data_IF_085283355709
#
_entry.id   IF_085283355709
#
_cell.length_a   1.000
_cell.length_b   1.000
_cell.length_c   1.000
_cell.angle_alpha   90.00
_cell.angle_beta   90.00
_cell.angle_gamma   90.00
#
_symmetry.space_group_name_H-M   'P 1'
#
loop_
_entity.id
_entity.type
_entity.pdbx_description
1 polymer ?
#
# COMPACT_ATOMS: atom_id res chain seq x y z
N UNK A 1 82.29 24.59 -21.32
CA UNK A 1 81.45 24.68 -20.13
C UNK A 1 80.68 25.70 -20.14
N UNK A 2 79.69 25.87 -20.98
CA UNK A 2 78.59 26.93 -20.21
C UNK A 2 76.75 25.74 -20.66
N UNK A 3 76.57 25.63 -19.92
CA UNK A 3 75.01 24.69 -20.01
C UNK A 3 74.29 25.61 -19.87
N UNK A 4 73.51 26.00 -21.13
CA UNK A 4 71.87 26.64 -21.06
C UNK A 4 71.06 25.96 -20.86
N UNK A 5 70.65 26.33 -18.66
CA UNK A 5 69.51 25.68 -18.16
C UNK A 5 68.39 26.45 -18.75
N UNK A 6 67.42 25.15 -19.58
CA UNK A 6 66.32 25.25 -19.80
C UNK A 6 65.18 24.85 -19.11
N UNK A 7 64.64 26.37 -18.95
CA UNK A 7 63.31 26.14 -18.57
C UNK A 7 62.34 25.36 -18.38
N UNK A 8 61.92 24.11 -18.19
CA UNK A 8 60.78 23.50 -17.39
C UNK A 8 59.78 24.25 -17.61
N UNK A 9 59.20 24.56 -18.38
CA UNK A 9 57.40 24.88 -18.12
C UNK A 9 56.85 24.04 -17.43
N UNK A 10 56.27 23.81 -16.39
CA UNK A 10 55.84 22.72 -15.30
C UNK A 10 54.21 23.17 -15.91
N UNK A 11 54.21 21.66 -16.40
CA UNK A 11 52.38 21.17 -16.89
C UNK A 11 52.15 21.74 -15.43
N UNK A 12 51.35 22.97 -15.74
CA UNK A 12 49.84 23.38 -14.71
C UNK A 12 48.84 22.25 -15.07
N UNK A 13 48.60 21.21 -13.78
CA UNK A 13 47.21 20.43 -14.40
C UNK A 13 46.19 21.52 -13.48
N UNK A 14 45.38 21.40 -14.43
CA UNK A 14 43.77 22.03 -13.95
C UNK A 14 43.70 21.69 -12.91
N UNK A 15 43.72 20.31 -12.27
CA UNK A 15 43.47 20.01 -10.80
C UNK A 15 44.60 20.86 -9.19
N UNK A 16 45.63 21.46 -10.13
CA UNK A 16 46.45 21.91 -9.06
C UNK A 16 45.74 23.20 -8.41
N UNK A 17 44.66 23.98 -8.78
CA UNK A 17 44.24 25.05 -9.26
C UNK A 17 43.66 25.02 -7.32
N UNK A 18 43.85 26.24 -6.94
CA UNK A 18 43.28 26.30 -5.13
C UNK A 18 42.18 26.68 -5.01
N UNK A 19 41.47 26.59 -6.42
CA UNK A 19 39.78 27.14 -6.38
C UNK A 19 38.86 25.92 -7.28
N UNK A 20 39.75 24.45 -6.64
CA UNK A 20 39.02 23.33 -7.19
C UNK A 20 38.65 22.85 -5.75
N UNK A 21 38.00 22.62 -4.67
CA UNK A 21 37.77 21.91 -3.45
C UNK A 21 37.28 20.64 -3.92
N UNK A 22 38.65 20.05 -3.70
CA UNK A 22 39.00 19.18 -3.84
C UNK A 22 38.03 18.13 -2.48
N UNK A 23 36.91 17.47 -2.48
CA UNK A 23 36.52 16.25 -1.54
C UNK A 23 34.93 16.70 -1.16
N UNK A 24 34.95 18.10 -1.48
CA UNK A 24 33.50 18.75 -0.94
C UNK A 24 32.42 19.06 -2.17
N UNK A 25 31.24 19.17 -2.12
CA UNK A 25 30.07 19.73 -3.09
C UNK A 25 30.68 21.08 -2.80
N UNK A 26 30.46 22.10 -4.06
CA UNK A 26 29.56 23.59 -3.69
C UNK A 26 28.42 23.51 -3.13
N UNK A 27 27.92 24.43 -2.19
CA UNK A 27 26.83 24.83 -1.20
C UNK A 27 25.51 24.38 -2.27
N UNK A 28 25.43 25.03 -3.52
CA UNK A 28 24.30 25.23 -4.17
C UNK A 28 24.02 23.97 -4.96
N UNK A 29 25.18 22.91 -5.24
CA UNK A 29 25.20 21.75 -5.87
C UNK A 29 24.87 20.41 -4.68
N UNK A 30 25.52 20.90 -3.36
CA UNK A 30 24.88 19.97 -2.14
C UNK A 30 23.49 19.78 -1.48
N UNK A 31 22.93 21.46 -2.11
CA UNK A 31 21.72 21.88 -2.03
C UNK A 31 20.66 21.44 -2.92
N UNK A 32 21.24 20.68 -4.48
CA UNK A 32 20.16 20.43 -5.46
C UNK A 32 20.63 18.82 -5.33
N UNK A 33 21.74 18.64 -4.59
CA UNK A 33 21.58 16.61 -4.40
C UNK A 33 20.84 16.68 -3.38
N UNK A 34 20.61 17.00 -2.26
CA UNK A 34 19.74 16.72 -1.00
C UNK A 34 18.44 17.17 -0.67
N UNK A 35 17.95 18.22 -1.25
CA UNK A 35 17.06 18.81 -1.35
C UNK A 35 16.19 19.29 -2.59
N UNK A 36 14.44 19.06 -2.35
CA UNK A 36 14.30 19.44 -3.19
C UNK A 36 13.34 21.23 -3.20
N UNK A 37 13.70 21.90 -4.02
CA UNK A 37 13.20 23.25 -4.03
C UNK A 37 11.86 23.70 -4.06
N UNK A 38 10.87 24.12 -3.46
CA UNK A 38 9.61 24.31 -4.01
C UNK A 38 9.64 25.67 -4.29
N UNK A 39 9.38 25.90 -5.14
CA UNK A 39 9.36 27.98 -5.42
C UNK A 39 7.75 27.80 -5.57
N UNK A 40 7.26 29.17 -6.16
CA UNK A 40 6.15 29.49 -6.48
C UNK A 40 5.27 29.32 -8.15
N UNK A 41 5.88 29.09 -8.67
CA UNK A 41 6.01 28.30 -10.08
C UNK A 41 6.26 26.68 -10.03
N UNK A 42 7.01 26.21 -9.75
CA UNK A 42 7.10 24.79 -9.64
C UNK A 42 8.41 24.24 -9.06
N UNK A 43 8.50 23.13 -8.19
CA UNK A 43 9.40 22.21 -7.53
C UNK A 43 10.69 22.69 -8.69
N UNK A 44 11.87 23.01 -7.83
CA UNK A 44 13.06 22.61 -8.35
C UNK A 44 14.35 21.46 -8.16
N UNK A 45 14.77 20.90 -8.82
CA UNK A 45 15.47 19.45 -8.23
C UNK A 45 15.04 18.44 -8.04
N UNK A 46 13.88 18.14 -8.46
CA UNK A 46 13.27 16.68 -8.30
C UNK A 46 13.37 15.01 -8.57
N UNK A 47 15.15 15.46 -9.29
CA UNK A 47 15.34 14.38 -9.43
C UNK A 47 16.36 14.02 -8.80
N UNK A 48 16.95 12.63 -8.43
CA UNK A 48 17.95 12.06 -8.08
C UNK A 48 19.14 11.80 -8.72
N UNK A 49 20.50 12.77 -8.25
CA UNK A 49 21.65 12.51 -8.88
C UNK A 49 22.69 11.73 -7.91
N UNK A 50 22.68 10.41 -8.12
CA UNK A 50 23.21 9.00 -7.10
C UNK A 50 24.08 8.01 -8.42
N UNK A 51 24.11 9.04 -9.61
CA UNK A 51 25.03 7.63 -10.17
C UNK A 51 26.51 8.12 -9.95
N UNK A 52 27.53 7.00 -10.18
CA UNK A 52 28.56 6.91 -9.83
C UNK A 52 29.60 8.13 -10.47
N UNK A 53 29.37 8.54 -11.51
CA UNK A 53 30.19 9.21 -12.52
C UNK A 53 29.80 10.98 -11.51
N UNK A 54 28.67 11.20 -11.13
CA UNK A 54 28.17 12.30 -10.86
C UNK A 54 29.13 12.92 -9.82
N UNK A 55 29.79 14.13 -9.89
CA UNK A 55 31.08 15.01 -9.36
C UNK A 55 31.83 13.82 -8.92
N UNK A 56 32.17 13.34 -9.80
CA UNK A 56 33.56 12.43 -9.44
C UNK A 56 34.83 13.25 -9.77
N UNK A 57 34.72 14.71 -10.92
CA UNK A 57 35.51 15.50 -10.96
C UNK A 57 35.81 16.47 -9.74
N UNK A 58 34.87 16.23 -8.78
CA UNK A 58 35.05 17.31 -7.79
C UNK A 58 35.85 15.69 -6.37
N UNK A 59 36.17 14.50 -7.02
CA UNK A 59 36.88 13.89 -6.18
C UNK A 59 35.74 12.64 -5.16
N UNK A 60 34.28 13.10 -5.56
CA UNK A 60 33.75 12.36 -4.73
C UNK A 60 33.24 11.12 -5.47
N UNK A 61 33.18 10.20 -4.00
CA UNK A 61 33.25 8.63 -4.88
C UNK A 61 31.08 8.13 -4.27
N UNK A 62 30.22 8.37 -5.50
CA UNK A 62 28.95 8.12 -5.48
C UNK A 62 28.80 6.90 -5.79
N UNK A 63 29.54 5.77 -5.87
CA UNK A 63 29.58 4.12 -5.68
C UNK A 63 28.68 3.47 -4.87
N UNK A 64 27.74 2.69 -4.97
CA UNK A 64 26.97 2.18 -4.18
C UNK A 64 27.25 0.92 -3.18
N UNK A 65 27.98 1.72 -2.08
CA UNK A 65 28.56 0.49 -1.16
C UNK A 65 27.25 0.34 -0.04
N UNK A 66 27.58 -1.00 -0.27
CA UNK A 66 26.45 -1.55 0.57
C UNK A 66 26.65 -1.12 2.04
N UNK A 67 28.13 -0.83 2.72
CA UNK A 67 28.64 -0.40 4.27
C UNK A 67 28.02 0.99 4.14
N UNK A 68 27.88 1.86 3.31
CA UNK A 68 27.31 3.21 3.41
C UNK A 68 25.72 3.22 3.46
N UNK A 69 25.14 1.98 2.57
CA UNK A 69 23.95 2.21 2.83
C UNK A 69 23.25 1.75 3.97
N UNK A 70 23.84 0.27 4.22
CA UNK A 70 23.72 0.02 5.90
C UNK A 70 23.73 0.55 7.29
N UNK A 71 24.59 1.63 6.77
CA UNK A 71 24.95 3.19 8.15
C UNK A 71 24.19 4.03 8.57
N UNK A 72 23.39 4.40 6.98
CA UNK A 72 22.62 5.66 7.11
C UNK A 72 21.45 4.91 6.48
N UNK A 73 21.24 4.01 6.51
CA UNK A 73 19.35 3.89 6.38
C UNK A 73 18.44 3.76 8.12
N UNK A 74 17.59 4.26 8.40
CA UNK A 74 17.32 4.25 9.62
C UNK A 74 15.73 3.95 9.71
N UNK A 75 14.61 3.70 10.08
CA UNK A 75 13.54 3.47 10.27
C UNK A 75 13.05 3.91 11.99
N UNK A 76 12.08 4.90 11.50
CA UNK A 76 11.95 5.24 12.99
C UNK A 76 10.16 4.83 13.03
N UNK A 77 9.37 4.58 13.55
CA UNK A 77 8.23 4.20 13.90
C UNK A 77 7.60 5.33 14.75
N UNK A 78 7.12 6.41 14.32
CA UNK A 78 6.08 7.58 14.58
C UNK A 78 5.09 6.96 15.69
N UNK A 79 3.92 6.26 14.77
CA UNK A 79 2.84 5.74 15.14
C UNK A 79 2.51 4.23 14.52
N UNK A 80 1.81 3.72 16.08
CA UNK A 80 1.63 2.24 15.75
C UNK A 80 0.28 2.29 16.38
N UNK A 81 -1.15 2.43 15.61
CA UNK A 81 -2.41 1.63 15.28
C UNK A 81 -2.56 0.68 15.03
N UNK A 82 -3.82 -0.32 15.32
CA UNK A 82 -4.56 -1.38 14.96
C UNK A 82 -4.60 -1.28 13.48
N UNK A 83 -4.90 -0.15 12.64
CA UNK A 83 -5.44 -0.40 11.16
C UNK A 83 -4.46 0.73 10.79
N UNK A 84 -3.90 1.56 11.48
CA UNK A 84 -2.71 2.33 10.71
C UNK A 84 -1.08 2.38 11.52
N UNK A 85 -0.82 2.72 10.76
CA UNK A 85 1.06 2.96 10.53
C UNK A 85 1.46 4.43 10.28
N UNK A 86 2.08 4.93 11.15
CA UNK A 86 3.13 6.24 10.08
C UNK A 86 4.56 6.36 10.79
N UNK A 87 5.66 6.01 9.64
CA UNK A 87 7.01 5.86 10.14
C UNK A 87 8.02 6.25 9.34
N UNK A 88 8.92 7.06 9.68
CA UNK A 88 9.66 7.20 8.92
C UNK A 88 10.60 6.64 8.17
N UNK A 89 11.20 6.65 7.17
CA UNK A 89 12.58 5.72 6.10
C UNK A 89 13.60 6.98 6.07
N UNK A 90 14.77 7.13 6.37
CA UNK A 90 16.01 7.76 6.44
C UNK A 90 17.18 7.17 5.64
N UNK A 91 17.18 7.53 4.95
CA UNK A 91 18.38 7.59 3.63
C UNK A 91 18.48 6.02 2.66
N UNK A 92 16.94 6.39 2.35
CA UNK A 92 16.58 5.43 1.03
C UNK A 92 16.34 6.73 -0.30
N UNK A 93 16.39 5.76 -1.35
CA UNK A 93 15.69 6.43 -3.13
C UNK A 93 14.43 6.67 -3.32
N UNK A 94 13.74 7.13 -3.68
CA UNK A 94 12.25 7.56 -4.19
C UNK A 94 11.93 6.54 -4.91
N UNK A 95 12.54 5.82 -5.83
CA UNK A 95 12.29 4.69 -6.16
C UNK A 95 12.02 3.31 -5.77
N UNK A 96 12.38 2.84 -4.52
CA UNK A 96 12.52 2.09 -3.45
C UNK A 96 11.55 2.43 -2.59
N UNK A 97 11.12 3.55 -2.10
CA UNK A 97 10.11 3.80 -1.52
C UNK A 97 9.17 3.81 -2.02
N UNK A 98 8.80 4.31 -3.43
CA UNK A 98 7.51 3.89 -4.44
C UNK A 98 7.84 2.66 -4.63
N UNK A 99 8.51 1.85 -4.85
CA UNK A 99 8.10 0.58 -5.20
C UNK A 99 7.55 -0.14 -4.01
N UNK A 100 7.96 -0.10 -2.66
CA UNK A 100 7.23 -0.51 -1.29
C UNK A 100 5.77 0.14 -1.06
N UNK A 101 5.86 1.06 -1.94
CA UNK A 101 4.02 1.76 -1.82
C UNK A 101 3.51 0.70 -3.07
N UNK A 102 3.88 0.84 -4.36
CA UNK A 102 3.41 -0.63 -4.96
C UNK A 102 3.22 -1.58 -4.72
N UNK A 103 4.09 -2.23 -4.40
CA UNK A 103 3.78 -3.58 -3.43
C UNK A 103 2.88 -3.50 -2.61
N UNK A 104 2.77 -3.18 -1.33
CA UNK A 104 1.58 -3.07 -0.32
C UNK A 104 0.27 -2.69 -0.94
N UNK A 105 -0.13 -1.99 -2.29
CA UNK A 105 -0.93 -1.43 -2.72
C UNK A 105 -1.32 -3.16 -3.83
N UNK A 106 -0.51 -3.23 -4.51
CA UNK A 106 -1.01 -4.17 -6.08
C UNK A 106 -0.56 -5.63 -5.48
N UNK A 107 0.33 -6.01 -4.94
CA UNK A 107 1.10 -7.54 -5.14
C UNK A 107 1.19 -8.01 -3.25
N UNK A 108 0.64 -7.48 -2.75
CA UNK A 108 0.10 -8.20 -1.22
C UNK A 108 -0.81 -9.18 -1.77
N UNK A 109 -1.20 -10.24 -1.38
CA UNK A 109 -2.12 -11.03 -1.43
C UNK A 109 -3.09 -11.16 -0.29
N UNK A 110 -4.18 -11.09 -0.53
CA UNK A 110 -5.54 -11.33 0.93
C UNK A 110 -6.43 -11.98 0.13
N UNK A 111 -7.53 -12.24 1.28
CA UNK A 111 -8.82 -13.28 0.99
C UNK A 111 -9.61 -11.98 0.90
N UNK A 112 -10.55 -12.44 -0.78
CA UNK A 112 -11.90 -11.78 -1.16
C UNK A 112 -12.79 -12.53 -1.35
N UNK A 113 -14.16 -12.19 -1.23
CA UNK A 113 -15.06 -13.15 -2.09
C UNK A 113 -15.11 -12.76 -3.43
N UNK A 114 -15.27 -13.88 -4.55
CA UNK A 114 -15.27 -13.97 -6.09
C UNK A 114 -16.32 -14.51 -6.59
N UNK A 115 -16.67 -15.56 -5.99
CA UNK A 115 -17.95 -16.36 -6.62
C UNK A 115 -19.42 -15.89 -5.68
N UNK A 116 -20.27 -15.47 -6.00
CA UNK A 116 -21.37 -15.60 -5.31
C UNK A 116 -22.35 -16.37 -5.48
N UNK A 117 -22.94 -17.51 -5.08
CA UNK A 117 -23.75 -18.82 -5.67
C UNK A 117 -25.08 -17.78 -5.20
N UNK A 118 -26.11 -17.37 -5.89
CA UNK A 118 -27.73 -17.51 -5.31
C UNK A 118 -28.67 -18.34 -5.79
N UNK A 119 -29.09 -18.62 -4.65
CA UNK A 119 -30.56 -19.44 -4.39
C UNK A 119 -31.52 -18.77 -4.49
N UNK A 120 -31.50 -18.01 -4.09
CA UNK A 120 -33.11 -17.40 -4.17
C UNK A 120 -33.14 -15.63 -4.00
N UNK A 121 -33.01 -14.71 -4.87
CA UNK A 121 -33.26 -13.37 -4.27
C UNK A 121 -34.34 -12.37 -4.46
N UNK A 122 -35.49 -12.03 -3.47
CA UNK A 122 -37.07 -11.45 -3.94
C UNK A 122 -36.35 -9.97 -3.12
N UNK A 123 -35.17 -9.58 -3.61
CA UNK A 123 -34.62 -8.27 -2.69
C UNK A 123 -35.02 -7.03 -4.03
N UNK A 124 -34.77 -5.91 -3.78
CA UNK A 124 -35.17 -4.70 -4.40
C UNK A 124 -33.11 -4.45 -5.31
N UNK A 125 -32.63 -4.60 -4.69
CA UNK A 125 -30.92 -5.41 -5.40
C UNK A 125 -31.18 -6.28 -6.36
N UNK A 126 -30.45 -5.99 -7.24
CA UNK A 126 -29.81 -6.58 -8.52
C UNK A 126 -28.73 -7.85 -8.11
N UNK A 127 -28.60 -9.10 -8.37
CA UNK A 127 -28.10 -9.67 -8.28
C UNK A 127 -26.44 -9.55 -8.75
N UNK A 128 -26.19 -8.77 -9.80
CA UNK A 128 -24.76 -8.34 -9.71
C UNK A 128 -24.53 -7.41 -8.99
N UNK A 129 -25.01 -6.58 -8.26
CA UNK A 129 -24.82 -5.48 -7.60
C UNK A 129 -24.82 -5.57 -6.29
N UNK A 130 -25.13 -7.22 -5.77
CA UNK A 130 -25.28 -7.45 -4.68
C UNK A 130 -23.81 -8.48 -4.28
N UNK A 131 -23.59 -8.89 -5.47
CA UNK A 131 -22.35 -9.61 -5.84
C UNK A 131 -21.56 -8.77 -5.54
N UNK A 132 -21.23 -7.61 -6.24
CA UNK A 132 -20.01 -6.35 -6.38
C UNK A 132 -19.97 -6.31 -4.90
N UNK A 133 -21.05 -5.87 -4.52
CA UNK A 133 -20.95 -5.26 -2.55
C UNK A 133 -19.88 -6.34 -1.79
N UNK A 134 -20.28 -7.50 -2.54
CA UNK A 134 -19.53 -8.47 -1.39
C UNK A 134 -18.54 -9.29 -1.39
N UNK A 135 -18.43 -8.53 -2.95
CA UNK A 135 -17.02 -8.83 -2.94
C UNK A 135 -15.86 -7.59 -2.70
N UNK A 136 -16.59 -6.58 -2.14
CA UNK A 136 -15.54 -5.21 -1.95
C UNK A 136 -15.52 -5.34 -0.10
N UNK A 137 -16.36 -6.40 0.55
CA UNK A 137 -16.21 -6.89 1.95
C UNK A 137 -14.63 -7.16 2.70
N UNK A 138 -13.91 -6.51 3.55
CA UNK A 138 -12.66 -7.21 3.87
C UNK A 138 -13.05 -8.37 4.84
N UNK A 139 -12.38 -9.41 4.23
CA UNK A 139 -12.52 -10.47 5.50
C UNK A 139 -11.09 -10.88 6.45
N UNK A 140 -11.48 -11.46 7.54
CA UNK A 140 -10.42 -11.05 8.47
C UNK A 140 -9.71 -12.26 9.15
N UNK A 141 -8.51 -12.64 7.75
CA UNK A 141 -8.14 -14.36 7.65
C UNK A 141 -6.89 -13.87 6.90
N UNK A 142 -5.60 -15.15 7.58
CA UNK A 142 -4.41 -14.74 7.27
C UNK A 142 -4.33 -15.77 5.89
N UNK A 143 -3.82 -14.79 4.85
CA UNK A 143 -3.40 -15.38 2.95
C UNK A 143 -3.07 -16.29 2.92
N UNK A 144 -1.51 -16.34 3.92
CA UNK A 144 -0.79 -17.39 3.87
C UNK A 144 -1.32 -18.57 4.48
N UNK A 145 -2.12 -18.94 5.06
CA UNK A 145 -2.30 -20.10 5.37
C UNK A 145 -3.56 -21.28 4.26
N UNK A 146 -3.63 -20.04 2.49
CA UNK A 146 -4.22 -20.40 1.83
C UNK A 146 -3.37 -20.56 0.63
N UNK A 147 -3.88 -21.54 -0.76
CA UNK A 147 -2.91 -21.56 -1.52
C UNK A 147 -4.20 -20.58 -2.62
N UNK A 148 -2.95 -20.61 -3.81
CA UNK A 148 -4.24 -20.08 -4.75
C UNK A 148 -4.79 -21.19 -5.92
N UNK A 149 -6.32 -20.38 -6.06
CA UNK A 149 -6.88 -21.14 -7.38
C UNK A 149 -6.29 -21.16 -8.26
N UNK A 150 -5.79 -22.30 -9.17
CA UNK A 150 -5.82 -22.25 -10.49
C UNK A 150 -6.96 -22.72 -11.36
N UNK A 151 -7.08 -22.21 -12.42
CA UNK A 151 -8.30 -22.16 -13.49
C UNK A 151 -8.89 -23.73 -13.07
N UNK A 152 -8.02 -24.91 -13.21
CA UNK A 152 -8.24 -26.21 -13.47
C UNK A 152 -8.68 -26.90 -12.09
N UNK A 153 -8.71 -25.73 -11.13
CA UNK A 153 -8.28 -26.74 -9.85
C UNK A 153 -9.89 -26.66 -8.98
N UNK A 154 -10.12 -27.41 -8.20
CA UNK A 154 -11.41 -27.32 -7.41
C UNK A 154 -11.66 -26.55 -6.54
N UNK A 155 -12.36 -25.91 -5.94
CA UNK A 155 -12.61 -25.78 -4.62
C UNK A 155 -12.35 -26.01 -3.38
N UNK A 156 -11.20 -26.32 -2.95
CA UNK A 156 -11.02 -27.42 -1.87
C UNK A 156 -10.80 -26.25 -0.50
N UNK A 157 -10.64 -26.95 0.55
CA UNK A 157 -10.06 -26.88 2.42
C UNK A 157 -9.22 -25.80 2.31
N UNK A 158 -8.45 -25.73 1.20
CA UNK A 158 -6.78 -24.59 2.13
C UNK A 158 -7.01 -23.72 0.29
N UNK A 159 -8.06 -23.77 -0.13
CA UNK A 159 -8.01 -22.68 -1.31
C UNK A 159 -8.95 -21.37 -1.48
N UNK A 160 -9.71 -21.91 -0.22
CA UNK A 160 -11.57 -21.58 -0.77
C UNK A 160 -12.04 -21.24 0.75
N UNK A 161 -12.88 -20.19 0.92
CA UNK A 161 -13.69 -20.39 2.08
C UNK A 161 -14.90 -19.83 2.08
N UNK A 162 -16.20 -20.97 2.84
CA UNK A 162 -17.66 -20.55 2.17
C UNK A 162 -18.33 -20.05 3.17
N UNK A 163 -19.05 -18.79 2.69
CA UNK A 163 -19.88 -18.09 3.67
C UNK A 163 -21.30 -18.35 3.31
N UNK A 164 -22.23 -18.22 4.15
CA UNK A 164 -23.83 -18.56 3.63
C UNK A 164 -24.26 -17.32 4.11
N UNK A 165 -25.20 -16.37 3.72
CA UNK A 165 -26.36 -15.50 3.83
C UNK A 165 -27.41 -16.07 3.89
N UNK A 166 -28.60 -16.35 4.64
CA UNK A 166 -29.85 -16.31 4.68
C UNK A 166 -30.56 -15.66 5.60
N UNK A 167 -31.48 -14.52 4.84
CA UNK A 167 -32.15 -13.73 5.08
C UNK A 167 -33.34 -13.45 5.06
N UNK A 168 -34.19 -13.37 5.71
CA UNK A 168 -35.76 -13.14 5.37
C UNK A 168 -36.85 -12.38 6.65
N UNK A 169 -37.28 -11.76 6.06
CA UNK A 169 -38.42 -10.77 5.94
C UNK A 169 -39.35 -11.08 6.27
N UNK A 170 -40.21 -11.63 6.86
CA UNK A 170 -41.65 -11.53 7.60
C UNK A 170 -43.01 -11.03 7.04
N UNK A 171 -43.56 -11.50 6.63
CA UNK A 171 -44.89 -10.18 6.18
C UNK A 171 -45.12 -10.13 7.41
N UNK A 172 -45.52 -8.66 7.91
CA UNK A 172 -46.34 -7.79 8.88
C UNK A 172 -45.21 -7.52 9.88
N UNK A 173 -43.36 -7.72 9.24
CA UNK A 173 -42.50 -6.69 10.50
C UNK A 173 -41.93 -5.85 9.71
N UNK A 174 -41.36 -4.43 10.22
CA UNK A 174 -40.74 -3.56 9.73
C UNK A 174 -39.59 -4.11 8.68
N UNK A 175 -39.37 -3.51 7.95
CA UNK A 175 -37.92 -3.50 6.63
C UNK A 175 -36.88 -3.24 7.97
N UNK A 176 -36.28 -4.60 7.33
CA UNK A 176 -35.29 -5.26 7.98
C UNK A 176 -33.86 -4.48 7.57
N UNK A 177 -33.12 -4.05 7.98
CA UNK A 177 -31.57 -3.69 7.55
C UNK A 177 -30.56 -4.88 7.49
N UNK A 178 -30.12 -5.87 6.48
CA UNK A 178 -29.59 -6.87 6.68
C UNK A 178 -27.79 -6.06 6.48
N UNK A 179 -27.26 -6.35 7.52
CA UNK A 179 -25.53 -6.17 8.09
C UNK A 179 -24.78 -7.65 7.21
N UNK A 180 -23.14 -7.88 7.33
CA UNK A 180 -22.70 -8.17 7.30
C UNK A 180 -22.14 -9.12 8.59
N UNK A 181 -22.73 -9.43 9.31
CA UNK A 181 -22.78 -9.81 10.72
C UNK A 181 -23.76 -11.35 10.54
N UNK A 182 -24.84 -10.93 9.05
CA UNK A 182 -25.77 -11.97 9.29
C UNK A 182 -24.99 -13.33 8.11
N UNK A 183 -23.86 -13.06 7.98
CA UNK A 183 -22.74 -13.45 7.11
C UNK A 183 -22.73 -14.76 7.75
N UNK A 184 -22.42 -15.91 7.89
CA UNK A 184 -21.87 -16.89 8.62
C UNK A 184 -20.82 -17.92 7.70
N UNK A 185 -20.12 -18.37 8.61
CA UNK A 185 -18.61 -19.28 7.81
C UNK A 185 -18.97 -20.42 7.96
N UNK A 186 -18.98 -20.90 6.33
CA UNK A 186 -19.43 -22.43 6.70
C UNK A 186 -17.91 -23.43 6.67
N UNK A 187 -17.29 -24.55 7.88
CA UNK A 187 -16.39 -24.54 7.61
C UNK A 187 -16.31 -26.15 6.78
N UNK A 188 -17.52 -26.52 6.54
CA UNK A 188 -17.74 -28.03 5.92
C UNK A 188 -17.93 -28.03 4.24
N UNK A 189 -17.70 -26.79 4.07
CA UNK A 189 -17.93 -26.18 2.54
C UNK A 189 -19.58 -25.61 1.92
N UNK A 190 -19.69 -25.66 0.89
CA UNK A 190 -21.13 -25.17 0.08
C UNK A 190 -22.32 -26.15 0.70
N UNK A 191 -23.13 -25.73 1.07
CA UNK A 191 -24.54 -26.91 1.25
C UNK A 191 -25.09 -26.85 0.18
N UNK A 192 -24.70 -25.51 -0.87
CA UNK A 192 -25.85 -25.34 -2.07
C UNK A 192 -25.38 -26.96 -2.94
N UNK A 193 -26.44 -27.92 -3.46
CA UNK A 193 -25.97 -28.70 -4.56
C UNK A 193 -25.91 -28.41 -6.26
N UNK A 194 -25.31 -28.68 -6.29
CA UNK A 194 -25.31 -28.77 -8.15
C UNK A 194 -26.11 -29.73 -8.87
N UNK A 195 -27.14 -28.75 -9.55
CA UNK A 195 -27.50 -29.99 -10.39
C UNK A 195 -26.96 -30.28 -11.45
N UNK A 196 -26.28 -31.44 -11.14
CA UNK A 196 -26.36 -32.60 -12.53
C UNK A 196 -26.74 -33.13 -13.14
N UNK A 197 -26.95 -32.44 -14.79
CA UNK A 197 -27.74 -33.29 -15.73
C UNK A 197 -28.26 -34.35 -16.08
N UNK A 198 -27.26 -35.27 -15.43
CA UNK A 198 -27.30 -36.89 -15.90
C UNK A 198 -27.81 -37.87 -14.74
N UNK A 199 -29.30 -37.39 -14.46
CA UNK A 199 -29.83 -38.53 -13.29
C UNK A 199 -30.13 -40.03 -13.86
N UNK A 200 -29.12 -40.59 -14.14
CA UNK A 200 -29.37 -41.65 -14.23
C UNK A 200 -28.43 -42.85 -13.18
N UNK A 201 -29.37 -43.04 -12.22
CA UNK A 201 -29.53 -43.50 -11.23
C UNK A 201 -27.91 -44.35 -10.33
N UNK A 202 -27.56 -43.17 -8.54
CA UNK A 202 -27.28 -44.38 -8.11
C UNK A 202 -27.70 -43.62 -7.10
N UNK A 203 -28.54 -43.74 -5.96
CA UNK A 203 -28.70 -43.31 -4.67
C UNK A 203 -28.60 -43.25 -3.29
N UNK A 204 -27.05 -43.36 -3.36
CA UNK A 204 -25.93 -43.79 -2.76
C UNK A 204 -24.91 -42.57 -2.66
N UNK A 205 -24.22 -41.97 -3.40
CA UNK A 205 -23.53 -41.07 -3.26
C UNK A 205 -24.21 -39.85 -2.69
N UNK A 206 -22.71 -39.05 -2.27
CA UNK A 206 -23.32 -37.56 -1.54
C UNK A 206 -23.52 -36.63 -2.78
N UNK A 207 -24.83 -35.62 -2.99
CA UNK A 207 -25.33 -34.87 -3.55
C UNK A 207 -23.68 -33.61 -3.72
N UNK A 208 -23.49 -33.82 -5.38
CA UNK A 208 -22.15 -33.25 -5.57
C UNK A 208 -22.45 -31.87 -5.20
N UNK A 209 -21.77 -30.66 -4.44
CA UNK A 209 -21.99 -29.50 -3.77
C UNK A 209 -20.94 -28.92 -4.67
N UNK A 210 -20.47 -27.27 -4.63
CA UNK A 210 -19.71 -26.84 -5.19
C UNK A 210 -18.52 -26.52 -4.68
N UNK A 211 -18.14 -27.13 -3.51
CA UNK A 211 -16.68 -27.43 -3.09
C UNK A 211 -16.55 -29.04 -2.97
N UNK A 212 -15.55 -29.14 -2.03
CA UNK A 212 -15.03 -30.94 -2.21
C UNK A 212 -14.07 -30.62 -1.09
N UNK A 213 -14.64 -30.40 0.44
CA UNK A 213 -13.69 -30.46 1.48
C UNK A 213 -13.80 -32.05 2.15
N UNK A 214 -12.39 -32.08 2.14
CA UNK A 214 -12.07 -33.57 2.87
C UNK A 214 -12.39 -33.50 4.25
N UNK A 215 -11.72 -32.21 5.40
CA UNK A 215 -11.68 -32.13 5.91
C UNK A 215 -12.40 -30.83 6.67
N UNK A 216 -12.88 -30.77 7.83
CA UNK A 216 -13.72 -29.45 8.31
C UNK A 216 -12.05 -28.50 9.07
N UNK A 217 -12.49 -26.98 8.36
CA UNK A 217 -11.22 -26.04 8.84
C UNK A 217 -11.69 -25.69 9.82
N UNK A 218 -12.59 -26.04 10.79
CA UNK A 218 -12.82 -26.00 12.05
C UNK A 218 -11.70 -26.82 13.30
N UNK A 219 -11.09 -28.02 11.97
CA UNK A 219 -9.79 -28.75 13.04
C UNK A 219 -8.52 -27.99 13.19
N UNK A 220 -8.55 -26.71 12.00
CA UNK A 220 -7.50 -26.04 11.88
C UNK A 220 -6.89 -24.77 13.42
N UNK A 221 -5.82 -25.32 14.38
CA UNK A 221 -5.75 -24.92 15.10
C UNK A 221 -6.18 -23.50 15.67
N UNK A 222 -5.20 -22.79 14.37
CA UNK A 222 -5.47 -21.33 13.83
C UNK A 222 -6.80 -20.28 14.23
N UNK A 223 -7.99 -20.88 13.85
CA UNK A 223 -8.79 -20.98 13.04
C UNK A 223 -9.64 -20.83 14.47
N UNK A 224 -9.18 -22.20 15.02
CA UNK A 224 -10.21 -22.01 16.76
C UNK A 224 -10.02 -20.76 17.31
N UNK A 225 -8.36 -20.29 17.47
CA UNK A 225 -8.53 -19.01 17.85
C UNK A 225 -8.86 -18.20 17.59
N UNK A 226 -8.70 -17.80 16.31
CA UNK A 226 -9.19 -16.32 15.46
C UNK A 226 -10.38 -17.28 14.52
N UNK A 227 -11.85 -16.82 14.98
CA UNK A 227 -12.52 -17.48 13.78
C UNK A 227 -12.91 -16.66 12.38
N UNK A 228 -12.79 -17.22 11.33
CA UNK A 228 -13.24 -16.41 10.27
C UNK A 228 -14.16 -15.63 10.09
N UNK A 229 -14.23 -14.15 10.32
CA UNK A 229 -15.11 -13.14 10.57
C UNK A 229 -14.75 -12.26 9.51
N UNK A 230 -16.07 -11.77 8.58
CA UNK A 230 -15.96 -10.58 8.19
C UNK A 230 -15.18 -9.05 9.51
N UNK A 231 -14.34 -8.16 9.06
CA UNK A 231 -13.60 -7.43 9.36
C UNK A 231 -14.94 -6.19 10.65
N UNK A 232 -15.74 -6.04 9.42
CA UNK A 232 -16.84 -4.79 10.37
C UNK A 232 -17.62 -5.24 10.24
N UNK A 233 -18.65 -5.74 11.02
CA UNK A 233 -19.77 -6.48 11.21
C UNK A 233 -20.73 -5.75 10.77
N UNK A 234 -21.00 -3.70 11.01
CA UNK A 234 -21.87 -3.32 10.93
C UNK A 234 -22.03 -2.94 9.44
N UNK A 235 -21.13 -3.03 8.59
CA UNK A 235 -21.45 -3.31 7.16
C UNK A 235 -22.88 -3.29 6.48
N UNK A 236 -23.54 -2.21 5.53
CA UNK A 236 -24.99 -2.93 5.52
C UNK A 236 -25.12 -3.29 4.29
N UNK A 237 -25.18 -4.87 3.60
CA UNK A 237 -25.96 -5.39 2.57
C UNK A 237 -26.98 -4.67 1.80
N UNK A 238 -27.87 -5.45 2.29
CA UNK A 238 -28.93 -4.97 1.95
C UNK A 238 -30.62 -4.58 3.16
N UNK A 239 -31.34 -4.02 1.79
CA UNK A 239 -32.39 -3.68 3.43
C UNK A 239 -33.62 -4.20 2.63
N UNK A 240 -34.77 -5.11 3.42
CA UNK A 240 -35.66 -5.91 3.12
C UNK A 240 -37.07 -5.70 3.24
N UNK A 241 -38.09 -5.28 2.73
CA UNK A 241 -39.16 -5.14 2.63
C UNK A 241 -39.63 -6.57 3.17
N UNK A 242 -41.18 -6.36 4.07
CA UNK A 242 -42.09 -7.40 4.41
C UNK A 242 -41.84 -8.44 3.07
N UNK A 243 -41.85 -9.98 3.12
CA UNK A 243 -41.87 -10.79 2.13
C UNK A 243 -40.48 -11.16 1.20
N UNK A 244 -39.69 -10.26 1.68
CA UNK A 244 -38.10 -10.41 0.91
C UNK A 244 -37.22 -11.40 1.30
N UNK A 245 -36.89 -11.81 0.87
CA UNK A 245 -35.69 -12.75 1.19
C UNK A 245 -34.62 -13.02 0.57
N UNK A 246 -33.21 -13.41 1.04
CA UNK A 246 -31.75 -13.45 0.22
C UNK A 246 -31.42 -14.93 0.89
N UNK A 247 -30.91 -15.44 -0.18
CA UNK A 247 -30.46 -16.44 -0.18
C UNK A 247 -29.38 -16.89 -0.59
N UNK A 248 -27.97 -16.94 -0.75
CA UNK A 248 -27.12 -16.71 -1.02
C UNK A 248 -25.38 -17.81 -0.32
N UNK A 249 -24.41 -18.04 -1.00
CA UNK A 249 -23.49 -18.66 -0.66
C UNK A 249 -22.14 -17.59 -1.76
N UNK A 250 -21.49 -17.54 -0.41
CA UNK A 250 -20.03 -16.55 -1.47
C UNK A 250 -18.89 -16.95 -0.73
N UNK A 251 -18.09 -17.52 -1.97
CA UNK A 251 -16.79 -18.08 -2.18
C UNK A 251 -15.61 -17.05 -1.74
N UNK A 252 -15.16 -17.09 -1.09
CA UNK A 252 -13.66 -16.13 -1.03
C UNK A 252 -12.44 -17.20 -1.23
N UNK A 253 -11.60 -16.79 -2.32
CA UNK A 253 -10.51 -16.77 -2.82
C UNK A 253 -9.31 -16.42 -2.26
N UNK A 254 -7.95 -16.62 -2.54
CA UNK A 254 -6.88 -15.59 -2.73
C UNK A 254 -6.25 -15.17 -3.99
N UNK A 255 -6.38 -13.80 -3.81
CA UNK A 255 -6.23 -13.35 -4.99
C UNK A 255 -4.81 -11.94 -4.77
N UNK A 256 -4.41 -11.34 -5.65
CA UNK A 256 -4.19 -9.94 -5.31
C UNK A 256 -4.00 -8.63 -5.78
N UNK A 257 -3.89 -7.52 -5.78
CA UNK A 257 -4.33 -5.90 -5.73
C UNK A 257 -4.07 -5.96 -6.92
N UNK A 258 -3.36 -5.99 -7.99
CA UNK A 258 -3.09 -5.72 -9.35
C UNK A 258 -4.27 -6.62 -10.61
N UNK A 259 -4.77 -7.49 -9.67
CA UNK A 259 -5.85 -8.00 -10.70
C UNK A 259 -7.03 -7.35 -10.32
N UNK A 260 -7.21 -7.27 -9.05
CA UNK A 260 -8.65 -6.12 -8.29
C UNK A 260 -8.78 -5.45 -7.26
N UNK A 261 -9.16 -4.56 -7.57
CA UNK A 261 -8.82 -3.39 -5.70
C UNK A 261 -9.45 -4.12 -4.48
N UNK A 262 -10.43 -5.49 -4.68
CA UNK A 262 -10.67 -6.02 -3.95
C UNK A 262 -9.97 -7.01 -3.04
N UNK A 263 -8.98 -7.19 -3.46
CA UNK A 263 -7.92 -7.88 -2.73
C UNK A 263 -6.88 -6.83 -2.11
N UNK A 264 -6.78 -5.59 -2.46
CA UNK A 264 -5.95 -4.68 -1.74
C UNK A 264 -6.19 -4.61 -0.27
N UNK A 265 -5.10 -4.92 0.67
CA UNK A 265 -4.84 -4.80 1.99
C UNK A 265 -5.00 -3.82 2.21
N UNK A 266 -4.23 -2.52 2.04
CA UNK A 266 -4.56 -1.32 2.21
C UNK A 266 -5.61 -0.38 1.88
N UNK A 267 -5.70 0.25 2.69
CA UNK A 267 -7.22 1.42 2.35
C UNK A 267 -6.52 2.10 1.32
N UNK A 268 -5.28 3.03 2.12
CA UNK A 268 -4.58 3.85 1.35
C UNK A 268 -2.64 3.82 1.85
N UNK A 269 -2.03 3.73 0.67
CA UNK A 269 -0.68 3.64 0.93
C UNK A 269 0.22 4.53 0.15
N UNK A 270 0.59 5.85 1.08
CA UNK A 270 0.84 6.53 0.66
C UNK A 270 2.55 7.60 1.29
N UNK A 271 3.47 8.07 0.69
CA UNK A 271 4.14 8.80 1.29
C UNK A 271 4.66 10.39 0.98
N UNK A 272 5.36 10.81 2.37
CA UNK A 272 5.85 11.77 1.39
C UNK A 272 7.37 12.49 2.07
N UNK A 273 7.81 13.42 1.25
CA UNK A 273 9.41 13.67 1.79
C UNK A 273 8.92 14.93 3.38
N UNK A 274 9.86 14.54 4.00
CA UNK A 274 9.73 15.32 5.15
C UNK A 274 10.39 16.96 4.57
N UNK A 275 9.36 18.19 4.93
CA UNK A 275 9.42 19.44 4.95
C UNK A 275 10.51 19.86 5.38
N UNK A 276 11.33 20.53 5.07
CA UNK A 276 12.37 21.37 5.53
C UNK A 276 12.28 22.98 5.07
N UNK A 277 11.76 23.79 6.79
CA UNK A 277 11.59 25.16 6.22
C UNK A 277 12.89 25.73 6.98
N UNK A 278 13.31 27.08 6.49
CA UNK A 278 14.43 27.47 6.33
C UNK A 278 13.62 29.07 6.10
N UNK A 279 14.22 29.43 7.21
CA UNK A 279 13.79 31.54 7.57
C UNK A 279 14.94 31.62 7.68
N UNK A 280 15.42 32.46 6.47
CA UNK A 280 16.13 33.81 6.75
C UNK A 280 15.70 35.56 6.60
N UNK A 281 15.55 35.54 7.97
CA UNK A 281 15.15 36.96 8.12
C UNK A 281 16.10 37.78 9.28
N UNK A 282 16.56 38.66 9.04
CA UNK A 282 17.17 39.78 9.84
C UNK A 282 15.98 40.51 10.54
N UNK A 283 15.35 40.04 11.17
CA UNK A 283 14.21 40.75 11.96
C UNK A 283 14.22 40.88 13.68
N UNK A 284 14.23 42.34 13.73
CA UNK A 284 14.17 42.06 15.72
C UNK A 284 13.61 41.18 16.21
N UNK A 285 12.28 40.28 15.78
CA UNK A 285 11.98 39.15 16.25
C UNK A 285 12.36 37.84 15.30
N UNK A 286 13.00 36.97 15.96
CA UNK A 286 13.46 35.92 14.78
C UNK A 286 12.30 35.03 15.13
N UNK A 287 12.02 34.38 14.24
CA UNK A 287 11.07 33.12 14.07
C UNK A 287 11.79 32.12 13.47
N UNK A 288 11.44 30.71 14.26
CA UNK A 288 12.18 29.52 14.27
C UNK A 288 11.33 28.73 13.72
N UNK A 289 11.33 27.36 13.44
CA UNK A 289 10.38 26.50 12.77
C UNK A 289 10.33 25.35 13.84
N UNK A 290 8.96 25.40 14.43
CA UNK A 290 8.95 24.13 15.75
C UNK A 290 8.85 23.26 15.24
N UNK A 291 7.80 22.71 14.40
CA UNK A 291 7.25 21.14 13.89
C UNK A 291 7.46 21.52 12.65
N UNK A 292 8.50 20.95 11.81
CA UNK A 292 8.61 21.10 10.00
C UNK A 292 7.67 19.92 9.76
N UNK A 293 7.37 18.49 10.15
CA UNK A 293 6.51 17.50 9.94
C UNK A 293 4.98 18.17 9.83
N UNK A 294 4.48 18.48 10.56
CA UNK A 294 2.69 19.05 10.49
C UNK A 294 2.71 19.66 9.04
N UNK A 295 3.44 20.54 8.74
CA UNK A 295 3.54 21.49 7.32
C UNK A 295 3.00 20.35 6.00
N UNK A 296 1.95 20.79 5.51
CA UNK A 296 1.47 20.66 4.20
C UNK A 296 2.01 20.55 3.22
N UNK A 297 2.90 21.59 2.77
CA UNK A 297 3.36 22.04 1.80
C UNK A 297 2.14 23.15 0.95
N UNK A 298 1.47 23.96 1.74
CA UNK A 298 0.83 24.69 0.64
C UNK A 298 1.42 25.97 0.32
N UNK A 299 2.49 26.47 0.50
CA UNK A 299 3.14 27.69 -0.35
C UNK A 299 2.09 28.78 0.00
N UNK A 300 1.87 29.17 1.04
CA UNK A 300 1.01 30.15 1.26
C UNK A 300 2.06 31.35 1.81
N UNK A 301 3.19 30.42 2.28
CA UNK A 301 4.06 31.49 3.02
C UNK A 301 5.29 32.19 1.88
N UNK A 302 5.29 31.70 1.24
CA UNK A 302 5.78 32.33 -0.54
C UNK A 302 4.88 32.99 -1.68
N UNK A 303 3.58 33.58 -1.08
CA UNK A 303 2.84 33.80 -1.93
C UNK A 303 3.26 35.41 -2.27
N UNK A 304 3.54 36.22 -0.99
CA UNK A 304 3.70 37.62 -1.08
C UNK A 304 5.08 37.66 -2.10
N UNK A 305 4.96 39.00 -2.24
CA UNK A 305 6.42 39.48 -2.65
C UNK A 305 7.40 39.94 -1.63
N UNK A 306 8.40 39.28 -1.95
CA UNK A 306 10.13 39.46 -1.35
C UNK A 306 9.96 38.18 -0.47
N UNK A 307 9.24 37.49 -0.12
CA UNK A 307 8.92 36.08 0.93
C UNK A 307 9.66 35.12 0.08
N UNK A 308 9.69 35.09 -0.89
CA UNK A 308 10.87 33.81 -1.73
C UNK A 308 12.24 34.02 -1.13
N UNK A 309 12.67 35.09 -0.93
CA UNK A 309 13.92 35.29 -0.62
C UNK A 309 14.14 35.45 0.86
N UNK A 310 13.34 35.00 1.79
CA UNK A 310 13.59 34.90 3.31
C UNK A 310 12.56 33.66 3.80
N UNK A 311 11.70 32.75 2.83
CA UNK A 311 11.59 31.58 3.26
C UNK A 311 11.68 30.91 2.67
N UNK A 312 12.69 29.51 2.35
CA UNK A 312 12.85 28.34 1.80
C UNK A 312 12.35 27.06 1.93
N UNK A 313 11.43 26.46 0.90
CA UNK A 313 10.39 25.33 1.56
C UNK A 313 11.69 24.48 0.68
N UNK A 314 11.90 23.71 1.36
CA UNK A 314 12.85 22.67 0.51
C UNK A 314 12.55 21.05 1.70
N UNK A 315 12.11 20.31 0.62
CA UNK A 315 11.62 18.87 1.51
C UNK A 315 12.96 18.19 0.99
N UNK A 316 13.08 17.30 1.64
CA UNK A 316 14.21 16.41 2.11
C UNK A 316 14.21 15.07 1.16
N UNK A 317 14.84 15.35 0.51
CA UNK A 317 15.04 13.87 -0.83
C UNK A 317 15.33 12.17 -0.43
N UNK A 318 15.82 12.16 1.05
CA UNK A 318 16.10 11.16 1.69
C UNK A 318 15.36 10.51 2.87
N UNK A 319 14.52 11.79 3.17
CA UNK A 319 13.83 11.40 4.29
C UNK A 319 12.01 11.14 4.04
N UNK A 320 11.39 9.63 4.14
CA UNK A 320 9.72 9.69 3.59
C UNK A 320 9.38 9.73 4.80
N UNK A 321 8.31 9.79 5.02
CA UNK A 321 6.82 9.70 6.06
C UNK A 321 6.00 9.27 5.38
#
# INVERSE_FOLDING_TARGET
>A
MAEGVGEEKKKFSIWDLPDVPMGQVPPHLELQRSRVSCNKDAPIHTESIQYSGAYASMGIDNSSRLDRFSNNFRVEVVQLNKDDMEFDMIGIDAAIANSFRGILIAELPTMAIEKVLIANNTSIIQDEVLAHRLGLVPIRVDPRLFEYLSENDQPNEKNTIVFKLHVQCKRGRPRITVKLDALKWLPNGSELVKETRNATSDSSSKPETYTYFGCSQETIPEFVKNPIIPKYPDIIIAKLGPGQEIELEAHAVKGIGKTHAKWSPVATAWYRMLPELRIDCNCRRRATVARPRVCTLCRECIRGDDWEKRVALRPVKDNFI
#
